data_IF_420026803984
#
_entry.id   IF_420026803984
#
_cell.length_a   1.000
_cell.length_b   1.000
_cell.length_c   1.000
_cell.angle_alpha   90.00
_cell.angle_beta   90.00
_cell.angle_gamma   90.00
#
_symmetry.space_group_name_H-M   'P 1'
#
loop_
_entity.id
_entity.type
_entity.pdbx_description
1 polymer ?
#
# COMPACT_ATOMS: atom_id res chain seq x y z
N UNK A 1 25.38 4.07 -12.32
CA UNK A 1 24.08 3.40 -11.64
C UNK A 1 23.72 3.48 -10.56
N UNK A 2 22.41 4.08 -10.24
CA UNK A 2 22.64 4.04 -8.00
C UNK A 2 21.98 2.43 -7.89
N UNK A 3 22.03 1.67 -7.07
CA UNK A 3 21.54 0.47 -6.57
C UNK A 3 19.71 1.00 -5.99
N UNK A 4 19.12 0.12 -7.07
CA UNK A 4 17.85 0.10 -6.34
C UNK A 4 17.49 -0.63 -5.05
N UNK A 5 16.96 -0.37 -4.34
CA UNK A 5 16.61 -0.96 -3.10
C UNK A 5 14.93 -1.47 -3.40
N UNK A 6 14.73 -2.88 -3.84
CA UNK A 6 13.62 -3.21 -4.28
C UNK A 6 12.49 -3.55 -2.99
N UNK A 7 11.40 -3.51 -2.26
CA UNK A 7 10.63 -4.06 -1.58
C UNK A 7 10.85 -5.34 -1.80
N UNK A 8 10.95 -6.23 -0.24
CA UNK A 8 11.17 -7.24 -0.16
C UNK A 8 9.65 -8.20 -0.99
N UNK A 9 9.78 -9.32 -0.99
CA UNK A 9 8.53 -10.50 -1.56
C UNK A 9 8.22 -10.85 -0.37
N UNK A 10 6.79 -10.99 0.27
CA UNK A 10 6.06 -11.06 1.32
C UNK A 10 5.28 -12.66 1.68
N UNK A 11 5.77 -13.19 2.10
CA UNK A 11 4.86 -14.91 2.32
C UNK A 11 3.72 -14.61 2.65
N UNK A 12 2.88 -15.39 1.73
CA UNK A 12 1.25 -15.72 2.42
C UNK A 12 1.08 -16.32 3.65
N UNK A 13 0.43 -16.39 4.37
CA UNK A 13 -0.16 -17.10 5.21
C UNK A 13 -1.15 -18.19 4.91
N UNK A 14 -1.13 -19.23 5.42
CA UNK A 14 -2.19 -20.32 5.38
C UNK A 14 -3.36 -20.05 5.11
N UNK A 15 -4.33 -20.27 4.59
CA UNK A 15 -5.49 -20.06 3.56
C UNK A 15 -5.40 -18.50 2.84
N UNK A 16 -4.33 -17.78 2.73
CA UNK A 16 -4.45 -16.80 2.01
C UNK A 16 -4.94 -17.37 0.44
N UNK A 17 -5.29 -16.13 -0.28
CA UNK A 17 -5.43 -16.53 -1.95
C UNK A 17 -4.10 -16.00 -2.53
N UNK A 18 -3.55 -16.80 -3.09
CA UNK A 18 -1.95 -16.65 -3.92
C UNK A 18 -2.36 -15.55 -5.08
N UNK A 19 -1.76 -14.54 -4.98
CA UNK A 19 -1.75 -13.73 -6.46
C UNK A 19 -1.04 -14.35 -7.47
N UNK A 20 -1.25 -13.92 -8.37
CA UNK A 20 -0.14 -14.26 -10.24
C UNK A 20 1.17 -13.80 -9.58
N UNK A 21 2.52 -14.55 -10.03
CA UNK A 21 3.61 -13.98 -9.56
C UNK A 21 4.04 -14.52 -8.45
N UNK A 22 3.16 -15.05 -7.26
CA UNK A 22 3.73 -15.81 -6.48
C UNK A 22 3.25 -16.88 -6.15
N UNK A 23 3.29 -17.94 -6.98
CA UNK A 23 3.68 -19.47 -6.97
C UNK A 23 4.63 -20.44 -6.48
N UNK A 24 5.70 -19.42 -6.92
CA UNK A 24 6.84 -20.00 -6.25
C UNK A 24 7.06 -19.42 -4.31
N UNK A 25 6.30 -18.40 -3.61
CA UNK A 25 6.71 -18.23 -2.57
C UNK A 25 5.89 -19.23 -1.53
N UNK A 26 6.39 -19.72 -0.56
CA UNK A 26 6.07 -20.78 0.59
C UNK A 26 4.69 -20.24 1.15
N UNK A 27 4.23 -20.77 1.64
CA UNK A 27 2.87 -20.98 2.39
C UNK A 27 2.84 -20.57 4.05
N UNK A 28 2.83 -20.00 4.56
CA UNK A 28 3.47 -20.06 6.09
C UNK A 28 2.42 -20.13 7.14
N UNK A 29 2.46 -21.36 7.72
CA UNK A 29 1.60 -21.56 9.44
C UNK A 29 1.13 -20.14 10.06
N UNK A 30 0.03 -20.35 10.57
CA UNK A 30 -0.37 -19.32 11.77
C UNK A 30 0.34 -19.45 13.08
N UNK A 31 0.96 -21.01 13.19
CA UNK A 31 1.48 -21.12 14.15
C UNK A 31 2.98 -20.73 14.44
N UNK A 32 3.43 -19.97 13.33
CA UNK A 32 4.84 -19.54 13.10
C UNK A 32 4.97 -18.10 13.80
N UNK A 33 3.79 -17.43 14.10
CA UNK A 33 3.56 -16.90 14.69
C UNK A 33 3.41 -16.49 16.19
N UNK A 34 3.47 -17.59 16.41
CA UNK A 34 3.12 -17.85 18.18
C UNK A 34 4.32 -17.12 18.98
N UNK A 35 3.53 -16.64 20.01
CA UNK A 35 4.42 -16.15 20.71
C UNK A 35 5.37 -14.74 20.75
N UNK A 36 5.22 -14.45 19.71
CA UNK A 36 5.90 -12.90 18.63
C UNK A 36 4.56 -12.03 19.09
N UNK A 37 5.33 -10.85 18.72
CA UNK A 37 4.95 -9.50 18.72
C UNK A 37 4.53 -9.09 17.15
N UNK A 38 3.16 -9.01 16.93
CA UNK A 38 2.62 -8.90 15.75
C UNK A 38 2.39 -7.55 14.94
N UNK A 39 2.37 -6.91 14.47
CA UNK A 39 1.43 -5.61 13.99
C UNK A 39 0.53 -6.14 12.93
N UNK A 40 -0.48 -6.22 13.13
CA UNK A 40 -1.45 -6.14 11.38
C UNK A 40 -2.10 -4.67 10.91
N UNK A 41 -1.59 -4.27 9.70
CA UNK A 41 -2.18 -3.36 9.02
C UNK A 41 -3.30 -3.96 7.90
N UNK A 42 -4.10 -2.85 7.21
CA UNK A 42 -4.94 -3.22 6.13
C UNK A 42 -4.22 -2.93 5.27
N UNK A 43 -4.31 -4.18 4.29
CA UNK A 43 -3.50 -4.18 3.40
C UNK A 43 -4.42 -3.42 1.26
N UNK A 44 -3.57 -2.56 1.37
CA UNK A 44 -4.00 -1.43 0.28
C UNK A 44 -3.72 -2.13 -1.30
N UNK A 45 -4.83 -2.09 -2.19
CA UNK A 45 -4.77 -2.39 -3.39
C UNK A 45 -3.83 -1.24 -4.16
N UNK A 46 -2.77 -0.87 -4.49
CA UNK A 46 -2.06 -0.11 -5.49
C UNK A 46 -1.03 -0.17 -5.85
N UNK A 47 -0.02 1.27 -5.83
CA UNK A 47 1.19 0.47 -6.85
C UNK A 47 2.26 1.21 -5.64
N UNK A 48 3.09 -0.38 -5.47
CA UNK A 48 4.25 -0.49 -4.43
C UNK A 48 5.63 1.24 -4.90
N UNK A 49 5.08 1.77 -3.79
CA UNK A 49 6.32 2.91 -4.35
C UNK A 49 7.38 3.63 -3.46
N UNK A 50 8.21 3.95 -3.63
CA UNK A 50 9.31 4.41 -2.31
C UNK A 50 10.05 5.78 -2.69
N UNK A 51 10.34 6.67 -1.78
CA UNK A 51 10.81 7.82 -1.85
C UNK A 51 12.34 7.63 -0.92
N UNK A 52 12.91 8.27 -1.54
CA UNK A 52 14.46 8.41 -0.68
C UNK A 52 15.70 9.17 -1.76
N UNK A 53 16.57 9.62 -0.99
CA UNK A 53 17.85 10.59 -1.66
C UNK A 53 18.96 9.51 -1.88
N UNK A 54 19.38 10.44 -2.74
CA UNK A 54 20.95 9.76 -2.95
C UNK A 54 21.76 10.30 -2.48
N UNK A 55 23.63 9.74 -2.21
CA UNK A 55 24.30 11.07 -1.86
C UNK A 55 24.41 12.17 -2.28
N UNK A 56 24.08 12.35 -3.78
CA UNK A 56 24.36 14.24 -4.16
C UNK A 56 23.11 14.71 -3.53
N UNK A 57 22.16 14.25 -2.75
CA UNK A 57 21.56 14.77 -2.39
C UNK A 57 19.87 15.21 -3.00
N UNK A 58 19.81 14.00 -4.34
CA UNK A 58 18.64 14.35 -5.45
C UNK A 58 17.77 13.33 -4.66
N UNK A 59 16.35 13.99 -5.13
CA UNK A 59 15.30 13.06 -4.53
C UNK A 59 14.72 12.05 -5.54
N UNK A 60 15.07 10.33 -4.86
CA UNK A 60 14.41 9.14 -5.40
C UNK A 60 13.24 9.32 -5.50
N UNK A 61 12.26 9.03 -6.48
CA UNK A 61 11.11 7.98 -6.72
C UNK A 61 11.07 7.01 -7.20
N UNK A 62 10.47 5.61 -6.58
CA UNK A 62 10.61 4.27 -6.97
C UNK A 62 9.39 3.76 -7.54
N UNK A 63 9.15 2.92 -8.64
CA UNK A 63 7.93 2.03 -8.55
C UNK A 63 8.65 0.74 -7.68
N UNK A 64 8.05 -0.37 -7.97
CA UNK A 64 8.56 -1.24 -7.18
C UNK A 64 9.83 -1.78 -8.10
N UNK A 65 9.97 -2.26 -9.48
CA UNK A 65 10.60 -2.11 -10.30
C UNK A 65 11.75 -1.22 -10.87
N UNK A 66 11.58 0.06 -10.84
CA UNK A 66 12.75 0.59 -11.21
C UNK A 66 12.45 2.52 -11.05
N UNK A 67 13.07 3.21 -10.68
CA UNK A 67 12.96 4.82 -10.25
C UNK A 67 12.31 5.03 -11.54
N UNK A 68 11.34 6.16 -10.94
CA UNK A 68 10.66 6.82 -11.72
C UNK A 68 11.29 8.02 -12.51
N UNK A 69 11.26 8.07 -13.70
CA UNK A 69 12.62 8.89 -14.41
C UNK A 69 11.54 9.60 -15.52
N UNK A 70 10.45 9.49 -15.48
CA UNK A 70 9.49 10.09 -16.58
C UNK A 70 9.02 9.01 -17.65
N UNK A 71 7.98 9.64 -18.43
CA UNK A 71 7.49 8.95 -19.84
C UNK A 71 5.99 8.55 -19.71
N UNK A 72 5.52 7.67 -20.76
CA UNK A 72 4.02 8.06 -20.98
C UNK A 72 3.35 6.97 -19.95
N UNK A 73 4.08 6.59 -19.71
CA UNK A 73 3.58 4.89 -18.43
C UNK A 73 3.62 4.77 -17.29
N UNK A 74 4.51 6.30 -16.65
CA UNK A 74 4.35 7.00 -15.66
C UNK A 74 3.64 7.85 -15.19
N UNK A 75 2.58 8.14 -15.68
CA UNK A 75 1.31 9.45 -15.96
C UNK A 75 0.47 9.21 -14.65
N UNK A 76 0.22 8.19 -14.23
CA UNK A 76 -0.23 8.08 -12.82
C UNK A 76 0.85 8.47 -11.77
N UNK A 77 1.76 8.73 -11.93
CA UNK A 77 3.05 8.92 -10.90
C UNK A 77 3.27 10.29 -10.95
N UNK A 78 2.74 10.99 -11.88
CA UNK A 78 3.10 12.87 -11.95
C UNK A 78 2.42 13.45 -10.72
N UNK A 79 0.95 12.89 -10.21
CA UNK A 79 1.03 13.71 -9.00
C UNK A 79 1.81 13.23 -7.95
N UNK A 80 2.44 11.99 -7.61
CA UNK A 80 3.15 11.46 -6.52
C UNK A 80 4.60 12.55 -6.60
N UNK A 81 4.79 12.78 -8.04
CA UNK A 81 5.85 13.45 -8.12
C UNK A 81 6.27 14.99 -7.99
N UNK A 82 4.64 15.66 -8.02
CA UNK A 82 4.69 16.63 -7.75
C UNK A 82 4.71 16.93 -6.31
N UNK A 83 4.23 15.50 -5.77
CA UNK A 83 3.69 15.97 -4.05
C UNK A 83 4.72 15.83 -3.18
N UNK A 84 6.03 14.32 -3.85
CA UNK A 84 7.03 14.91 -3.50
C UNK A 84 7.96 16.29 -3.18
N UNK A 85 8.17 16.54 -4.63
CA UNK A 85 8.87 17.71 -5.31
C UNK A 85 8.40 18.80 -4.18
N UNK A 86 6.98 18.84 -4.09
CA UNK A 86 6.77 19.95 -3.13
C UNK A 86 7.50 20.47 -1.35
N UNK A 87 7.96 19.02 -1.02
CA UNK A 87 7.93 18.27 0.33
C UNK A 87 9.17 18.06 0.62
N UNK A 88 9.93 18.05 -0.47
CA UNK A 88 11.37 17.78 -1.00
C UNK A 88 12.50 18.21 0.48
N UNK A 89 12.39 19.19 1.19
CA UNK A 89 12.75 19.67 1.77
C UNK A 89 12.88 18.73 3.01
N UNK A 90 11.60 18.85 3.89
CA UNK A 90 10.90 18.35 4.92
C UNK A 90 11.10 16.67 4.99
N UNK A 91 11.17 15.96 3.69
CA UNK A 91 11.58 14.69 3.37
C UNK A 91 12.73 14.30 3.39
N UNK A 92 14.01 15.70 2.87
CA UNK A 92 15.14 15.27 3.16
C UNK A 92 15.80 15.59 4.46
N UNK A 93 15.27 16.18 5.44
CA UNK A 93 15.51 16.53 7.03
C UNK A 93 15.54 15.40 7.58
N UNK A 94 14.30 15.02 7.12
CA UNK A 94 13.78 13.36 8.00
C UNK A 94 14.09 12.26 7.17
N UNK A 95 14.12 12.11 6.37
CA UNK A 95 15.03 10.47 5.49
C UNK A 95 16.78 10.70 5.36
N UNK A 96 17.11 11.62 5.14
CA UNK A 96 18.50 12.13 4.62
C UNK A 96 18.48 11.25 3.17
N UNK A 97 20.08 10.64 3.39
CA UNK A 97 20.43 9.72 2.28
C UNK A 97 20.98 8.12 3.60
N UNK A 98 19.97 7.88 4.65
CA UNK A 98 19.83 6.84 5.78
C UNK A 98 18.68 5.82 4.92
N UNK A 99 17.68 6.61 4.86
CA UNK A 99 16.11 5.82 5.02
C UNK A 99 15.53 5.77 3.88
N UNK A 100 14.79 4.62 3.30
CA UNK A 100 13.78 5.03 2.55
C UNK A 100 12.46 4.60 2.85
N UNK A 101 11.15 5.69 2.24
CA UNK A 101 10.13 5.51 3.15
C UNK A 101 9.84 4.76 1.83
N UNK A 102 8.89 3.29 2.34
CA UNK A 102 8.05 3.11 1.01
C UNK A 102 6.35 3.12 1.43
N UNK A 103 5.89 3.21 1.03
CA UNK A 103 4.37 3.52 0.51
C UNK A 103 3.50 2.90 -0.35
N UNK A 104 2.26 2.77 -0.30
CA UNK A 104 1.44 2.81 -1.15
C UNK A 104 0.66 3.84 -2.49
N UNK A 105 0.87 3.51 -3.40
CA UNK A 105 0.24 4.71 -4.46
C UNK A 105 -1.08 4.74 -5.09
N UNK A 106 -2.04 5.12 -4.58
CA UNK A 106 -3.70 4.98 -4.33
C UNK A 106 -4.27 5.60 -5.29
N UNK A 107 -3.25 6.57 -5.95
CA UNK A 107 -4.43 7.30 -7.12
C UNK A 107 -4.57 6.88 -8.49
N UNK A 108 -4.18 5.53 -9.19
CA UNK A 108 -4.96 4.52 -9.56
C UNK A 108 -6.01 3.81 -8.98
N UNK A 109 -6.96 3.52 -9.61
CA UNK A 109 -7.96 2.70 -9.22
C UNK A 109 -6.78 1.22 -9.86
N UNK A 110 -7.41 0.27 -8.90
CA UNK A 110 -6.57 -0.85 -9.38
C UNK A 110 -7.85 -1.98 -9.15
N UNK A 111 -8.04 -2.83 -8.68
CA UNK A 111 -9.58 -3.79 -8.06
C UNK A 111 -10.22 -3.10 -6.79
N UNK A 112 -9.92 -2.11 -6.12
CA UNK A 112 -10.49 -1.54 -4.91
C UNK A 112 -10.37 -0.29 -5.89
N UNK A 113 -11.77 0.68 -5.42
CA UNK A 113 -11.89 2.23 -5.60
C UNK A 113 -12.28 2.34 -3.98
N UNK A 114 -11.13 3.26 -3.96
CA UNK A 114 -11.72 3.91 -2.44
C UNK A 114 -12.08 4.83 -2.51
N UNK A 115 -12.75 5.74 -1.48
CA UNK A 115 -13.61 6.47 -1.28
C UNK A 115 -13.34 7.41 -0.41
N UNK A 116 -12.82 7.41 0.17
CA UNK A 116 -12.36 8.42 1.63
C UNK A 116 -10.63 7.99 1.73
N UNK A 117 -9.36 7.96 0.79
CA UNK A 117 -8.46 8.31 1.49
C UNK A 117 -7.84 9.81 1.89
N UNK A 118 -6.99 9.00 3.28
CA UNK A 118 -6.16 10.25 3.52
C UNK A 118 -5.36 10.81 2.87
N UNK A 119 -4.39 10.01 2.09
CA UNK A 119 -3.76 10.32 1.04
C UNK A 119 -3.77 9.64 -0.28
N UNK A 120 -3.12 10.12 -1.17
CA UNK A 120 -2.97 8.91 -2.04
C UNK A 120 -1.47 7.78 -2.01
N UNK A 121 -0.68 8.40 -1.03
CA UNK A 121 0.47 7.68 -0.74
C UNK A 121 0.49 7.62 0.69
N UNK A 122 0.25 5.94 0.97
CA UNK A 122 0.14 5.66 2.03
C UNK A 122 1.41 4.81 2.67
N UNK A 123 2.06 5.64 3.96
CA UNK A 123 3.58 4.86 4.42
C UNK A 123 2.60 3.64 5.03
N UNK A 124 3.67 2.87 4.52
CA UNK A 124 3.48 1.51 5.17
C UNK A 124 4.97 0.32 5.80
N UNK A 125 6.22 1.26 5.21
CA UNK A 125 7.53 0.60 5.97
C UNK A 125 8.44 1.57 5.49
N UNK A 126 9.41 1.71 6.23
CA UNK A 126 10.75 2.40 6.27
C UNK A 126 11.92 1.57 6.55
N UNK A 127 12.89 1.53 5.31
CA UNK A 127 14.12 1.12 5.70
C UNK A 127 15.22 1.83 5.67
N UNK A 128 16.01 1.11 6.86
CA UNK A 128 17.57 1.64 7.32
C UNK A 128 18.31 1.25 6.79
N UNK A 129 19.07 1.56 5.82
CA UNK A 129 20.40 1.64 4.52
C UNK A 129 21.60 1.01 5.49
N UNK A 130 21.79 1.78 6.52
CA UNK A 130 22.86 1.53 7.17
C UNK A 130 22.54 -0.11 8.15
N UNK A 131 21.57 -0.31 9.00
CA UNK A 131 21.09 -1.49 9.58
C UNK A 131 20.85 -2.56 8.74
N UNK A 132 20.46 -2.10 7.31
CA UNK A 132 19.62 -3.17 6.34
C UNK A 132 18.93 -3.59 6.94
N UNK A 133 17.88 -3.01 7.42
CA UNK A 133 16.62 -3.50 8.46
C UNK A 133 15.72 -2.27 7.94
N UNK A 134 14.51 -2.94 8.30
CA UNK A 134 13.08 -1.74 8.24
C UNK A 134 12.20 -1.67 9.57
N UNK A 135 12.21 -0.59 10.03
CA UNK A 135 12.01 0.30 11.21
C UNK A 135 10.70 -1.03 11.87
N UNK A 136 10.44 -0.72 13.32
CA UNK A 136 9.05 -0.89 13.67
C UNK A 136 8.34 -0.01 13.26
N UNK A 137 7.27 -0.27 13.54
CA UNK A 137 6.13 0.31 13.55
C UNK A 137 5.93 1.79 14.42
N UNK A 138 6.80 0.90 15.55
CA UNK A 138 6.44 1.98 16.81
C UNK A 138 7.08 3.50 16.48
N UNK A 139 9.08 3.16 15.54
CA UNK A 139 9.55 3.89 15.18
C UNK A 139 9.44 4.63 13.78
N UNK A 140 8.38 4.00 13.10
CA UNK A 140 8.21 4.57 12.31
C UNK A 140 7.05 5.79 12.32
N UNK A 141 6.94 5.94 13.83
CA UNK A 141 5.63 7.09 14.14
C UNK A 141 6.54 8.03 14.60
N UNK A 142 7.93 8.15 14.38
CA UNK A 142 8.71 9.07 14.91
C UNK A 142 8.92 9.83 13.87
N UNK A 143 9.14 9.27 12.47
CA UNK A 143 9.18 9.83 11.49
C UNK A 143 8.01 10.37 10.68
N UNK A 144 6.71 9.86 10.97
CA UNK A 144 5.44 10.73 10.32
C UNK A 144 4.99 11.81 11.46
N UNK A 145 5.53 11.61 12.64
CA UNK A 145 5.46 13.20 13.45
C UNK A 145 5.85 14.26 13.03
N UNK A 146 7.34 14.03 12.47
CA UNK A 146 8.57 15.18 11.73
C UNK A 146 7.34 15.27 10.22
N UNK A 147 7.08 14.61 9.52
CA UNK A 147 5.95 14.40 8.05
C UNK A 147 4.51 14.64 8.27
N UNK A 148 3.82 16.01 8.73
CA UNK A 148 2.43 15.80 9.33
C UNK A 148 1.64 15.32 7.35
N UNK A 149 2.24 15.63 6.70
CA UNK A 149 1.87 15.34 5.18
C UNK A 149 1.53 14.23 5.01
N UNK A 150 2.69 13.54 5.59
CA UNK A 150 2.49 11.72 5.38
C UNK A 150 1.61 11.18 6.21
N UNK A 151 0.56 10.56 5.85
CA UNK A 151 -0.49 9.32 6.12
C UNK A 151 0.11 8.43 5.98
N UNK A 152 0.15 7.07 6.84
CA UNK A 152 0.49 5.53 6.91
C UNK A 152 -0.59 4.64 7.01
N UNK A 153 -1.23 3.76 6.53
CA UNK A 153 -1.81 2.47 6.49
C UNK A 153 -2.52 2.20 7.92
N UNK A 154 -3.37 2.05 7.76
CA UNK A 154 -4.54 1.72 9.13
C UNK A 154 -3.32 0.47 10.15
N UNK A 155 -3.19 0.96 10.79
CA UNK A 155 -2.77 -0.32 11.72
C UNK A 155 -4.03 -1.01 12.63
N UNK A 156 -4.70 -2.07 12.37
CA UNK A 156 -6.15 -2.86 12.77
C UNK A 156 -5.70 -3.43 14.38
N UNK A 157 -4.06 -4.37 13.97
CA UNK A 157 -4.23 -5.02 15.55
C UNK A 157 -2.64 -4.77 15.91
N UNK A 158 -2.36 -4.68 16.87
CA UNK A 158 -0.96 -4.91 17.57
C UNK A 158 -1.13 -5.62 18.88
N UNK A 159 -0.32 -7.16 18.93
CA UNK A 159 -0.23 -7.81 19.76
C UNK A 159 0.43 -9.29 19.53
N UNK A 160 0.09 -10.23 19.91
CA UNK A 160 0.06 -11.88 20.02
C UNK A 160 -1.20 -12.13 18.72
N UNK A 161 -0.72 -13.51 18.51
CA UNK A 161 -1.65 -14.02 16.95
C UNK A 161 -2.01 -15.49 17.29
N UNK A 162 -2.75 -15.93 18.40
CA UNK A 162 -3.19 -17.18 17.87
C UNK A 162 -3.63 -18.34 17.53
N UNK A 163 -4.18 -17.72 16.36
CA UNK A 163 -4.99 -18.59 15.48
C UNK A 163 -5.30 -17.83 14.06
N UNK A 164 -5.60 -18.69 13.12
CA UNK A 164 -6.39 -18.15 11.61
C UNK A 164 -7.46 -17.50 11.91
N UNK A 165 -8.44 -17.77 12.63
CA UNK A 165 -9.60 -17.18 13.07
C UNK A 165 -9.59 -15.98 13.53
N UNK A 166 -8.76 -15.88 14.45
CA UNK A 166 -8.45 -14.54 14.93
C UNK A 166 -8.02 -13.53 14.11
N UNK A 167 -7.03 -14.00 12.77
CA UNK A 167 -6.79 -13.19 11.58
C UNK A 167 -7.93 -12.75 10.90
N UNK A 168 -8.44 -13.67 10.45
CA UNK A 168 -9.49 -13.69 9.41
C UNK A 168 -10.60 -12.53 10.04
N UNK A 169 -11.14 -12.74 11.60
CA UNK A 169 -11.80 -11.86 12.06
C UNK A 169 -11.41 -10.24 11.89
N UNK A 170 -10.34 -10.07 11.47
CA UNK A 170 -10.17 -8.59 11.02
C UNK A 170 -10.30 -8.23 9.99
N UNK A 171 -11.12 -9.15 8.77
CA UNK A 171 -10.83 -8.82 7.88
C UNK A 171 -12.26 -7.94 7.64
N UNK A 172 -12.65 -7.06 7.33
CA UNK A 172 -13.94 -6.43 7.66
C UNK A 172 -14.23 -5.39 6.20
N UNK A 173 -15.00 -4.23 6.37
CA UNK A 173 -14.94 -3.23 5.83
C UNK A 173 -13.97 -2.38 5.72
N UNK A 174 -13.26 -2.21 4.77
CA UNK A 174 -12.11 -0.99 4.62
C UNK A 174 -12.09 0.18 5.00
N UNK A 175 -11.40 0.53 6.01
CA UNK A 175 -11.40 1.46 6.92
C UNK A 175 -11.49 3.15 5.72
N UNK A 176 -11.33 2.47 4.42
CA UNK A 176 -10.95 3.99 3.22
C UNK A 176 -12.43 3.66 1.98
N UNK A 177 -12.92 3.07 2.51
CA UNK A 177 -14.33 2.45 1.63
C UNK A 177 -15.55 3.04 2.49
N UNK A 178 -16.55 3.34 1.79
CA UNK A 178 -17.74 4.06 2.64
C UNK A 178 -18.58 2.62 2.30
N UNK A 179 -20.05 2.56 3.19
CA UNK A 179 -20.83 1.59 2.83
C UNK A 179 -21.27 2.06 1.15
N UNK A 180 -21.98 3.39 0.90
CA UNK A 180 -22.17 3.27 -0.41
C UNK A 180 -21.25 3.33 -2.04
N UNK A 181 -20.70 2.26 -1.63
CA UNK A 181 -19.27 1.72 -2.78
C UNK A 181 -20.04 2.08 -3.82
N UNK A 182 -21.08 1.34 -4.57
CA UNK A 182 -21.63 1.31 -5.73
C UNK A 182 -21.76 2.62 -6.25
N UNK A 183 -22.90 3.56 -5.38
CA UNK A 183 -23.49 4.61 -5.98
C UNK A 183 -22.75 5.31 -6.17
N UNK A 184 -21.80 5.81 -5.32
CA UNK A 184 -20.32 6.37 -5.34
C UNK A 184 -19.27 6.50 -6.59
N UNK A 185 -18.81 5.19 -6.90
CA UNK A 185 -18.31 4.36 -8.34
C UNK A 185 -19.07 5.10 -9.34
N UNK A 186 -20.62 4.26 -9.35
CA UNK A 186 -21.33 4.96 -10.55
C UNK A 186 -21.49 6.57 -10.81
N UNK A 187 -21.35 7.32 -9.55
CA UNK A 187 -21.60 8.65 -9.84
C UNK A 187 -20.29 9.49 -10.29
N UNK A 188 -19.59 8.95 -9.80
CA UNK A 188 -17.81 8.87 -10.28
C UNK A 188 -17.93 8.95 -11.60
N UNK A 189 -17.90 7.93 -12.03
CA UNK A 189 -17.45 7.56 -13.22
C UNK A 189 -18.72 8.48 -14.17
N UNK A 190 -19.93 8.58 -14.01
CA UNK A 190 -21.06 9.39 -15.06
C UNK A 190 -20.33 11.16 -14.93
N UNK A 191 -19.74 11.64 -13.76
CA UNK A 191 -19.26 13.01 -13.42
C UNK A 191 -17.72 12.90 -14.54
N UNK A 192 -17.15 11.86 -14.31
CA UNK A 192 -15.76 11.74 -15.41
C UNK A 192 -15.88 11.15 -16.78
N UNK A 193 -17.19 10.51 -17.42
CA UNK A 193 -16.87 10.13 -18.52
C UNK A 193 -16.47 8.84 -18.94
N UNK A 194 -16.80 8.14 -17.12
CA UNK A 194 -15.95 6.65 -17.40
C UNK A 194 -17.33 6.00 -18.14
N UNK A 195 -17.06 4.49 -18.39
CA UNK A 195 -17.77 3.35 -18.55
C UNK A 195 -17.98 2.82 -17.58
N UNK A 196 -19.63 3.15 -17.13
CA UNK A 196 -20.35 2.73 -15.55
C UNK A 196 -20.66 1.13 -15.62
N UNK A 197 -20.56 0.43 -16.32
CA UNK A 197 -21.21 -0.60 -16.56
C UNK A 197 -19.66 -1.70 -16.66
N UNK A 198 -18.44 -1.32 -17.43
CA UNK A 198 -17.07 -1.58 -17.10
C UNK A 198 -16.45 -1.60 -15.67
N UNK A 199 -15.91 -0.29 -15.48
CA UNK A 199 -15.59 0.47 -14.09
C UNK A 199 -16.17 -0.98 -12.85
N UNK A 200 -17.96 -1.06 -12.93
CA UNK A 200 -18.40 -1.86 -11.98
C UNK A 200 -17.38 -3.25 -12.21
N UNK A 201 -17.78 -3.92 -13.04
CA UNK A 201 -16.84 -5.55 -13.63
C UNK A 201 -15.72 -5.39 -13.01
N UNK A 202 -15.00 -4.14 -13.22
CA UNK A 202 -13.62 -4.14 -12.64
C UNK A 202 -13.30 -3.86 -11.56
N UNK A 203 -14.11 -4.06 -10.51
CA UNK A 203 -14.38 -3.03 -8.85
C UNK A 203 -14.75 -4.15 -8.08
N UNK A 204 -13.94 -4.56 -6.79
CA UNK A 204 -14.47 -5.06 -5.50
C UNK A 204 -15.48 -4.39 -5.66
N UNK A 205 -16.96 -4.70 -5.48
CA UNK A 205 -18.02 -3.74 -4.60
C UNK A 205 -18.23 -4.10 -3.14
N UNK A 206 -17.54 -5.28 -2.92
CA UNK A 206 -18.02 -5.75 -1.78
C UNK A 206 -18.04 -4.85 -0.01
N UNK A 207 -16.86 -3.34 -0.90
CA UNK A 207 -16.30 -2.79 -0.03
C UNK A 207 -15.05 -3.85 1.50
N UNK A 208 -15.14 -4.17 1.06
CA UNK A 208 -14.02 -5.17 2.05
C UNK A 208 -12.90 -5.47 1.99
N UNK A 209 -11.76 -4.94 2.76
CA UNK A 209 -10.71 -4.44 2.43
C UNK A 209 -9.95 -5.40 1.58
N UNK A 210 -9.17 -5.10 0.83
CA UNK A 210 -8.42 -6.12 -0.07
C UNK A 210 -8.00 -7.80 0.92
N UNK A 211 -7.17 -7.52 2.15
CA UNK A 211 -6.63 -8.57 3.00
C UNK A 211 -5.76 -7.59 4.25
N UNK A 212 -4.66 -8.22 4.58
CA UNK A 212 -3.88 -7.89 6.03
C UNK A 212 -2.60 -8.34 5.54
N UNK A 213 -1.73 -7.15 6.06
CA UNK A 213 -0.11 -6.91 5.87
C UNK A 213 0.32 -7.25 7.23
N UNK A 214 1.05 -8.09 7.65
CA UNK A 214 1.71 -8.26 9.23
C UNK A 214 3.40 -8.44 9.40
N UNK A 215 3.48 -7.80 10.09
CA UNK A 215 5.01 -7.41 10.58
C UNK A 215 5.06 -8.23 11.79
N UNK A 216 6.30 -9.24 12.14
CA UNK A 216 6.93 -9.71 13.12
C UNK A 216 7.85 -8.58 13.64
N UNK A 217 7.64 -7.65 14.63
CA UNK A 217 8.45 -6.58 14.80
C UNK A 217 9.25 -7.06 16.56
N UNK A 218 10.56 -6.68 16.68
CA UNK A 218 11.15 -6.97 17.57
C UNK A 218 12.11 -6.19 17.66
N UNK A 219 13.02 -5.61 18.81
CA UNK A 219 13.86 -4.40 18.95
C UNK A 219 13.79 -3.38 18.02
N UNK A 220 13.17 -2.61 18.05
CA UNK A 220 12.55 -1.60 17.15
C UNK A 220 12.89 -2.13 15.63
N UNK A 221 12.56 -2.78 15.13
CA UNK A 221 12.86 -3.28 13.59
C UNK A 221 11.90 -4.76 13.39
N UNK A 222 11.72 -4.75 12.37
CA UNK A 222 10.91 -5.82 11.57
C UNK A 222 11.37 -7.53 11.28
N UNK A 223 11.23 -8.02 12.00
CA UNK A 223 11.81 -9.43 11.42
C UNK A 223 11.23 -10.03 10.73
N UNK A 224 10.15 -10.12 10.19
CA UNK A 224 9.52 -10.83 9.06
C UNK A 224 7.58 -10.52 8.60
N UNK A 225 7.87 -11.07 7.73
CA UNK A 225 6.38 -10.02 6.88
C UNK A 225 5.73 -11.13 6.15
N UNK A 226 4.09 -11.03 6.34
CA UNK A 226 3.43 -11.57 5.83
C UNK A 226 2.52 -10.87 5.17
N UNK A 227 1.47 -11.73 4.81
CA UNK A 227 0.25 -11.32 3.95
C UNK A 227 -0.57 -12.33 4.19
N UNK A 228 -2.00 -11.80 3.95
CA UNK A 228 -3.03 -12.59 3.80
C UNK A 228 -3.65 -12.25 2.95
N UNK A 229 -4.75 -12.58 1.81
CA UNK A 229 -5.03 -11.84 0.49
C UNK A 229 -6.74 -12.77 0.51
N UNK A 230 -7.74 -11.85 0.86
CA UNK A 230 -9.14 -12.37 0.77
C UNK A 230 -9.53 -12.87 -0.77
N UNK A 231 -9.89 -13.87 -0.54
CA UNK A 231 -10.28 -14.96 -2.04
C UNK A 231 -11.15 -14.24 -2.52
N UNK A 232 -11.92 -13.41 -2.10
CA UNK A 232 -13.21 -12.55 -3.17
C UNK A 232 -12.43 -11.66 -4.01
N UNK A 233 -11.58 -11.11 -3.46
CA UNK A 233 -10.75 -10.01 -4.06
C UNK A 233 -10.21 -10.71 -5.42
N UNK A 234 -9.41 -11.77 -4.96
CA UNK A 234 -8.83 -12.38 -6.09
C UNK A 234 -9.39 -12.76 -7.36
N UNK A 235 -11.05 -13.39 -7.11
CA UNK A 235 -12.06 -13.77 -7.45
C UNK A 235 -12.09 -12.44 -8.95
N UNK A 236 -12.58 -11.65 -8.09
CA UNK A 236 -12.64 -9.74 -8.70
C UNK A 236 -11.08 -9.85 -9.73
N UNK A 237 -10.44 -10.11 -9.10
CA UNK A 237 -9.21 -9.77 -10.46
C UNK A 237 -9.18 -10.91 -11.16
N UNK A 238 -9.63 -11.95 -11.46
CA UNK A 238 -9.83 -12.92 -12.40
C UNK A 238 -10.84 -12.48 -13.26
N UNK A 239 -12.09 -12.50 -12.86
CA UNK A 239 -13.37 -12.45 -13.57
C UNK A 239 -13.06 -10.69 -13.98
N UNK A 240 -11.93 -9.68 -14.17
CA UNK A 240 -11.74 -8.74 -14.85
C UNK A 240 -11.41 -8.87 -16.20
N UNK A 241 -10.69 -9.73 -16.61
CA UNK A 241 -10.06 -10.51 -17.92
C UNK A 241 -9.15 -8.87 -18.27
N UNK A 242 -9.08 -8.09 -17.36
CA UNK A 242 -7.83 -6.95 -17.96
C UNK A 242 -7.13 -6.71 -17.09
N UNK A 243 -5.54 -6.54 -17.28
CA UNK A 243 -4.50 -5.90 -16.04
C UNK A 243 -5.10 -4.58 -16.21
N UNK A 244 -4.80 -3.70 -14.97
CA UNK A 244 -5.28 -2.47 -14.45
C UNK A 244 -4.28 -1.70 -14.89
N UNK A 245 -2.96 -2.03 -15.03
CA UNK A 245 -2.50 -0.97 -16.55
C UNK A 245 -2.74 -0.70 -17.36
N UNK A 246 -3.53 -2.08 -18.23
CA UNK A 246 -4.46 -1.42 -19.66
C UNK A 246 -5.15 -0.71 -19.45
N UNK A 247 -5.52 -0.17 -17.96
CA UNK A 247 -7.20 0.48 -17.89
C UNK A 247 -7.24 2.37 -18.47
N UNK A 248 -7.58 3.27 -18.16
CA UNK A 248 -8.04 4.54 -18.18
C UNK A 248 -7.29 4.60 -16.39
N UNK A 249 -6.52 5.99 -16.73
CA UNK A 249 -6.67 6.17 -14.89
C UNK A 249 -7.77 6.55 -14.50
N UNK A 250 -8.50 5.44 -13.15
CA UNK A 250 -9.56 6.36 -12.75
C UNK A 250 -9.04 6.53 -11.41
N UNK A 251 -9.35 7.80 -11.36
CA UNK A 251 -8.56 8.23 -9.69
C UNK A 251 -9.51 7.56 -8.83
N UNK A 252 -8.89 7.17 -7.52
CA UNK A 252 -9.75 7.33 -6.40
C UNK A 252 -9.81 8.49 -5.83
N UNK A 253 -10.52 8.43 -4.81
CA UNK A 253 -10.78 9.58 -3.84
C UNK A 253 -10.49 9.44 -2.65
N UNK A 254 -10.18 10.88 -2.31
CA UNK A 254 -9.74 11.61 -0.87
C UNK A 254 -11.17 11.87 -0.11
N UNK A 255 -10.63 11.66 1.18
CA UNK A 255 -11.85 11.87 2.39
C UNK A 255 -12.36 13.81 2.31
N UNK A 256 -13.38 13.88 2.30
CA UNK A 256 -13.83 15.56 2.25
C UNK A 256 -12.78 16.33 3.04
N UNK A 257 -12.22 17.36 2.92
CA UNK A 257 -11.25 18.18 3.35
C UNK A 257 -9.63 17.74 3.32
N UNK A 258 -9.64 16.78 2.53
CA UNK A 258 -8.00 16.48 2.57
C UNK A 258 -7.66 17.11 1.68
N UNK A 259 -6.62 18.21 1.71
CA UNK A 259 -5.30 18.37 0.84
C UNK A 259 -4.46 17.80 1.06
N UNK A 260 -3.87 17.96 -0.61
CA UNK A 260 -2.65 17.37 -0.96
C UNK A 260 -1.42 17.79 -0.95
N UNK A 261 -1.64 19.29 -0.84
CA UNK A 261 -0.21 20.21 -0.62
C UNK A 261 -0.66 20.75 0.72
#
# INVERSE_FOLDING_TARGET
MQKIYKYPRTYHLEGSGIQHGDEDLSVMPVRSLAGQYVVVEEKMDGANSAISFSDDNQLLLQSRGHYLSGGPREKQFDLFKAWAYRYAGELWQTLGTRYIMYGEWLYAKHTMFYTDLPHYFLEFDIFDKEQERFLSTERRKEFLFLLPFVSSVKVLYTGQIDSMEQLVSMIGPSHFIRGDLKERLQAYCQEKDFNVAQALKETDTSGLMEGLYLKVEADGYVQERYKYVRRGFLQTVFDSESHWQDRPILPNCLSAGVSLF
#
